data_IF_826500451587
#
_entry.id   IF_826500451587
#
_cell.length_a   1.000
_cell.length_b   1.000
_cell.length_c   1.000
_cell.angle_alpha   90.00
_cell.angle_beta   90.00
_cell.angle_gamma   90.00
#
_symmetry.space_group_name_H-M   'P 1'
#
loop_
_entity.id
_entity.type
_entity.pdbx_description
1 polymer ?
#
# COMPACT_ATOMS: atom_id res chain seq x y z
N UNK A 1 24.96 -8.41 -2.36
CA UNK A 1 25.19 -9.78 -3.01
C UNK A 1 24.51 -9.64 -4.11
N UNK A 2 24.75 -10.21 -5.38
CA UNK A 2 23.78 -10.40 -6.78
C UNK A 2 23.44 -11.13 -7.70
N UNK A 3 22.53 -11.38 -7.00
CA UNK A 3 21.07 -12.50 -7.48
C UNK A 3 20.50 -12.37 -8.64
N UNK A 4 20.86 -11.15 -9.34
CA UNK A 4 19.70 -10.84 -10.61
C UNK A 4 20.12 -12.28 -11.97
N UNK A 5 18.95 -12.57 -12.12
CA UNK A 5 18.92 -14.15 -13.12
C UNK A 5 19.30 -15.01 -12.66
N UNK A 6 18.96 -15.36 -11.68
CA UNK A 6 19.67 -16.67 -10.80
C UNK A 6 18.23 -17.55 -10.41
N UNK A 7 18.77 -19.21 -10.04
CA UNK A 7 17.23 -19.50 -9.51
C UNK A 7 16.91 -19.15 -7.85
N UNK A 8 17.90 -18.16 -7.34
CA UNK A 8 17.47 -17.97 -6.15
C UNK A 8 16.77 -16.84 -5.86
N UNK A 9 16.82 -16.08 -6.84
CA UNK A 9 16.36 -14.19 -6.86
C UNK A 9 14.57 -14.87 -7.77
N UNK A 10 14.88 -16.12 -8.44
CA UNK A 10 12.92 -16.51 -8.63
C UNK A 10 12.59 -17.40 -7.20
N UNK A 11 13.35 -18.33 -6.50
CA UNK A 11 12.74 -18.56 -5.03
C UNK A 11 12.25 -17.36 -4.45
N UNK A 12 13.25 -16.50 -4.50
CA UNK A 12 12.71 -15.26 -3.20
C UNK A 12 11.26 -14.87 -3.90
N UNK A 13 11.52 -14.39 -4.97
CA UNK A 13 10.16 -13.70 -5.59
C UNK A 13 8.86 -14.69 -5.81
N UNK A 14 9.22 -16.41 -5.44
CA UNK A 14 8.36 -17.73 -5.01
C UNK A 14 7.61 -17.29 -3.32
N UNK A 15 8.84 -17.65 -2.67
CA UNK A 15 8.51 -17.07 -1.06
C UNK A 15 7.98 -15.72 -0.73
N UNK A 16 8.11 -15.21 -1.61
CA UNK A 16 7.33 -13.61 -1.48
C UNK A 16 5.82 -13.63 -1.76
N UNK A 17 5.78 -14.35 -2.66
CA UNK A 17 4.71 -14.24 -3.43
C UNK A 17 4.05 -15.29 -2.35
N UNK A 18 4.00 -16.26 -2.16
CA UNK A 18 3.30 -17.56 -1.04
C UNK A 18 3.53 -16.88 0.85
N UNK A 19 4.22 -16.30 1.21
CA UNK A 19 4.07 -15.16 2.24
C UNK A 19 2.88 -14.51 2.00
N UNK A 20 2.84 -13.37 1.38
CA UNK A 20 1.93 -12.76 0.79
C UNK A 20 0.61 -13.39 0.94
N UNK A 21 0.30 -14.28 0.04
CA UNK A 21 -1.05 -14.81 0.03
C UNK A 21 -1.15 -15.52 1.64
N UNK A 22 -0.45 -16.01 2.41
CA UNK A 22 -0.49 -16.78 3.30
C UNK A 22 -0.91 -15.78 4.12
N UNK A 23 -0.73 -14.40 4.43
CA UNK A 23 -0.62 -13.72 5.19
C UNK A 23 -2.30 -13.05 5.03
N UNK A 24 -2.77 -12.60 3.82
CA UNK A 24 -3.95 -12.27 3.29
C UNK A 24 -5.26 -13.52 3.80
N UNK A 25 -4.63 -14.83 3.50
CA UNK A 25 -5.74 -15.95 3.96
C UNK A 25 -6.06 -16.07 4.96
N UNK A 26 -4.69 -15.92 6.09
CA UNK A 26 -4.81 -15.98 7.62
C UNK A 26 -5.58 -14.88 8.12
N UNK A 27 -5.51 -13.77 7.66
CA UNK A 27 -6.70 -12.42 8.02
C UNK A 27 -8.15 -12.37 7.50
N UNK A 28 -8.25 -13.18 6.57
CA UNK A 28 -9.57 -13.37 6.59
C UNK A 28 -9.80 -14.84 7.44
N UNK A 29 -9.48 -16.01 7.69
CA UNK A 29 -9.92 -17.02 8.70
C UNK A 29 -9.64 -16.51 10.04
N UNK A 30 -8.94 -15.55 10.75
CA UNK A 30 -9.51 -15.19 11.37
C UNK A 30 -10.78 -14.41 11.49
N UNK A 31 -11.00 -13.51 10.72
CA UNK A 31 -12.60 -13.09 10.72
C UNK A 31 -13.30 -14.36 10.85
N UNK A 32 -13.76 -15.07 9.89
CA UNK A 32 -14.37 -16.38 9.76
C UNK A 32 -14.35 -17.25 11.30
N UNK A 33 -12.91 -17.30 11.95
CA UNK A 33 -13.20 -17.57 12.82
C UNK A 33 -13.91 -17.11 14.31
N UNK A 34 -13.87 -15.62 14.35
CA UNK A 34 -14.51 -14.45 15.35
C UNK A 34 -15.43 -14.86 15.26
N UNK A 35 -16.64 -14.76 13.78
CA UNK A 35 -18.20 -14.93 13.27
C UNK A 35 -18.19 -16.51 13.92
N UNK A 36 -17.67 -17.42 14.47
CA UNK A 36 -18.01 -18.65 14.61
C UNK A 36 -17.97 -18.88 16.28
N UNK A 37 -17.03 -17.80 16.61
CA UNK A 37 -17.06 -17.82 18.41
C UNK A 37 -15.74 -18.24 18.74
N UNK A 38 -14.79 -18.68 17.54
CA UNK A 38 -13.40 -19.54 18.17
C UNK A 38 -12.52 -17.95 18.35
N UNK A 39 -12.66 -17.42 19.26
CA UNK A 39 -11.41 -16.37 19.47
C UNK A 39 -10.15 -16.85 19.88
N UNK A 40 -10.31 -17.55 19.97
CA UNK A 40 -8.30 -18.37 20.69
C UNK A 40 -7.58 -18.64 19.16
N UNK A 41 -9.05 -19.36 18.29
CA UNK A 41 -8.43 -19.81 16.77
C UNK A 41 -7.86 -18.40 16.16
N UNK A 42 -8.90 -17.09 16.29
CA UNK A 42 -8.82 -16.40 15.47
C UNK A 42 -7.89 -15.41 15.90
N UNK A 43 -6.99 -15.06 17.56
CA UNK A 43 -5.89 -14.65 17.70
C UNK A 43 -4.45 -15.46 16.73
N UNK A 44 -4.83 -16.82 17.19
CA UNK A 44 -3.31 -17.85 16.32
C UNK A 44 -3.34 -17.47 14.89
N UNK A 45 -4.59 -16.65 14.17
CA UNK A 45 -3.97 -16.95 12.52
C UNK A 45 -3.88 -15.49 12.83
N UNK A 46 -4.62 -14.29 13.17
CA UNK A 46 -3.54 -13.30 13.73
C UNK A 46 -2.06 -12.99 13.13
N UNK A 47 -2.04 -13.93 14.74
CA UNK A 47 -0.56 -13.86 14.84
C UNK A 47 0.27 -14.47 13.90
N UNK A 48 -0.09 -15.84 13.62
CA UNK A 48 0.37 -15.81 12.79
C UNK A 48 0.31 -15.25 10.96
N UNK A 49 -0.58 -14.71 10.56
CA UNK A 49 -0.49 -13.71 9.46
C UNK A 49 1.04 -12.50 9.91
N UNK A 50 1.14 -12.28 11.26
CA UNK A 50 2.05 -11.22 11.38
C UNK A 50 3.72 -11.95 11.54
N UNK A 51 3.50 -13.17 11.53
CA UNK A 51 4.86 -13.89 11.08
C UNK A 51 4.99 -13.87 9.68
N UNK A 52 3.92 -14.47 8.60
CA UNK A 52 4.06 -14.50 7.26
C UNK A 52 4.43 -13.00 6.48
N UNK A 53 4.02 -12.05 7.52
CA UNK A 53 4.34 -10.46 6.77
C UNK A 53 5.37 -10.18 7.10
N UNK A 54 6.09 -10.76 8.07
CA UNK A 54 7.63 -10.20 8.26
C UNK A 54 8.73 -11.37 7.56
N UNK A 55 8.04 -12.76 7.27
CA UNK A 55 8.71 -13.77 6.37
C UNK A 55 8.79 -12.98 4.89
N UNK A 56 7.69 -12.69 4.52
CA UNK A 56 7.47 -11.67 3.48
C UNK A 56 8.35 -10.77 3.08
N UNK A 57 8.96 -9.70 4.06
CA UNK A 57 9.32 -8.52 4.51
C UNK A 57 11.28 -8.91 4.30
N UNK A 58 11.22 -9.94 4.85
CA UNK A 58 12.92 -10.97 4.83
C UNK A 58 13.17 -11.03 3.14
N UNK A 59 12.18 -11.20 2.90
CA UNK A 59 12.72 -12.12 1.15
C UNK A 59 12.45 -11.05 0.35
N UNK A 60 11.71 -9.73 0.58
CA UNK A 60 11.70 -8.73 -0.26
C UNK A 60 12.96 -7.75 -0.05
N UNK A 61 13.40 -7.87 1.16
CA UNK A 61 14.77 -7.01 1.35
C UNK A 61 15.83 -7.88 0.23
N UNK A 62 15.73 -9.04 0.40
CA UNK A 62 16.84 -9.81 -0.56
C UNK A 62 17.05 -9.13 -1.87
N UNK A 63 15.76 -9.27 -2.40
CA UNK A 63 15.08 -8.86 -3.56
C UNK A 63 15.59 -7.26 -4.13
N UNK A 64 15.56 -6.42 -3.01
CA UNK A 64 15.59 -4.85 -2.84
C UNK A 64 17.59 -4.67 -2.10
N UNK A 65 18.26 -5.77 -2.10
CA UNK A 65 19.64 -5.46 -1.88
C UNK A 65 19.79 -5.01 -0.23
N UNK A 66 18.88 -5.44 0.74
CA UNK A 66 18.67 -5.77 2.05
C UNK A 66 17.88 -4.59 3.04
N UNK A 67 17.47 -3.83 2.13
CA UNK A 67 16.64 -3.11 2.42
C UNK A 67 15.07 -2.62 1.76
N UNK A 68 14.22 -2.09 2.10
CA UNK A 68 13.25 -1.51 1.77
C UNK A 68 13.64 -0.44 1.19
N UNK A 69 13.25 0.09 -0.18
CA UNK A 69 13.78 1.06 -0.81
C UNK A 69 13.24 2.54 -0.35
N UNK A 70 13.83 3.67 -0.59
CA UNK A 70 13.31 4.61 -0.31
C UNK A 70 11.90 4.97 -0.76
N UNK A 71 11.21 6.04 0.28
CA UNK A 71 9.86 6.28 -0.18
C UNK A 71 9.29 6.90 -1.70
N UNK A 72 10.03 7.60 -1.94
CA UNK A 72 10.44 7.76 -3.76
C UNK A 72 10.01 6.38 -4.12
N UNK A 73 11.14 5.63 -4.15
CA UNK A 73 11.40 4.55 -5.01
C UNK A 73 9.76 3.71 -4.74
N UNK A 74 9.46 3.70 -3.66
CA UNK A 74 8.21 2.73 -3.55
C UNK A 74 6.91 3.15 -4.04
N UNK A 75 6.92 4.48 -4.09
CA UNK A 75 5.79 5.25 -4.63
C UNK A 75 6.03 5.30 -6.21
N UNK A 76 7.15 5.18 -7.02
CA UNK A 76 6.95 5.21 -8.78
C UNK A 76 6.75 3.71 -8.57
N UNK A 77 7.45 2.46 -7.85
CA UNK A 77 7.23 1.13 -7.89
C UNK A 77 5.76 0.93 -7.95
N UNK A 78 5.06 1.29 -6.55
CA UNK A 78 3.61 0.73 -6.77
C UNK A 78 2.71 1.62 -7.69
N UNK A 79 3.00 2.50 -8.41
CA UNK A 79 2.25 3.10 -9.29
C UNK A 79 2.40 2.24 -10.70
N UNK A 80 3.70 2.00 -10.75
CA UNK A 80 3.89 0.74 -12.38
C UNK A 80 3.45 -0.44 -11.71
N UNK A 81 2.72 -1.03 -10.92
CA UNK A 81 1.92 -1.76 -10.68
C UNK A 81 1.31 -1.87 -10.59
N UNK A 82 0.14 -0.82 -10.40
CA UNK A 82 -0.69 -0.51 -10.54
C UNK A 82 -1.53 -0.35 -11.63
N UNK A 83 -0.51 0.26 -12.71
CA UNK A 83 -0.40 0.62 -14.35
C UNK A 83 -0.91 -0.93 -14.42
N UNK A 84 0.25 -1.73 -14.61
CA UNK A 84 0.13 -2.87 -15.36
C UNK A 84 -1.06 -4.11 -15.12
N UNK A 85 -1.94 -3.54 -13.49
CA UNK A 85 -2.92 -4.00 -13.11
C UNK A 85 -3.81 -3.69 -14.18
N UNK A 86 -4.16 -2.42 -14.12
CA UNK A 86 -5.45 -1.58 -15.08
C UNK A 86 -5.41 -1.45 -16.37
N UNK A 87 -3.93 -1.75 -17.23
CA UNK A 87 -4.04 -1.51 -18.28
C UNK A 87 -4.00 -2.83 -19.42
N UNK A 88 -3.08 -3.71 -18.61
CA UNK A 88 -3.21 -5.21 -18.97
C UNK A 88 -3.88 -6.56 -18.16
N UNK A 89 -3.96 -6.78 -16.98
CA UNK A 89 -4.22 -7.71 -16.25
C UNK A 89 -5.62 -7.87 -15.94
N UNK A 90 -6.40 -7.27 -15.72
CA UNK A 90 -7.58 -6.82 -15.04
C UNK A 90 -8.43 -6.68 -16.49
N UNK A 91 -8.01 -5.98 -17.62
CA UNK A 91 -8.72 -6.19 -19.08
C UNK A 91 -8.38 -7.46 -19.79
N UNK A 92 -7.37 -8.42 -19.54
CA UNK A 92 -7.52 -9.72 -20.32
C UNK A 92 -8.41 -10.42 -19.34
N UNK A 93 -8.04 -10.13 -17.90
CA UNK A 93 -8.92 -11.23 -17.17
C UNK A 93 -10.53 -11.24 -16.86
N UNK A 94 -10.96 -9.60 -17.64
CA UNK A 94 -12.55 -9.61 -17.48
C UNK A 94 -12.80 -9.85 -18.60
N UNK A 95 -12.20 -9.62 -20.23
CA UNK A 95 -12.44 -10.72 -21.36
C UNK A 95 -12.46 -12.11 -21.60
N UNK A 96 -11.32 -12.18 -20.45
CA UNK A 96 -11.55 -14.15 -20.45
C UNK A 96 -12.68 -14.72 -19.70
N UNK A 97 -13.19 -13.99 -18.50
CA UNK A 97 -14.28 -14.29 -17.80
C UNK A 97 -15.35 -14.09 -18.78
N UNK A 98 -14.87 -13.12 -19.55
CA UNK A 98 -17.05 -13.05 -20.65
C UNK A 98 -16.74 -14.14 -21.66
N UNK A 99 -15.75 -14.72 -21.76
CA UNK A 99 -15.84 -15.65 -23.05
C UNK A 99 -16.37 -16.55 -22.52
N UNK A 100 -15.90 -16.92 -21.35
CA UNK A 100 -16.28 -17.93 -20.38
C UNK A 100 -18.02 -18.28 -19.74
N UNK A 101 -18.61 -17.03 -20.11
CA UNK A 101 -19.74 -17.04 -19.44
C UNK A 101 -19.94 -16.34 -17.95
N UNK A 102 -18.71 -15.97 -17.12
CA UNK A 102 -18.63 -15.67 -15.93
C UNK A 102 -18.81 -13.68 -15.70
N UNK A 103 -20.05 -13.26 -16.75
CA UNK A 103 -20.54 -12.13 -16.70
C UNK A 103 -20.04 -11.19 -15.59
N UNK A 104 -20.27 -11.66 -14.09
CA UNK A 104 -20.63 -10.92 -12.87
C UNK A 104 -19.07 -10.86 -12.88
N UNK A 105 -18.14 -11.47 -12.82
CA UNK A 105 -16.34 -11.67 -12.82
C UNK A 105 -16.03 -10.40 -13.58
N UNK A 106 -16.31 -10.68 -14.70
CA UNK A 106 -16.42 -9.87 -15.92
C UNK A 106 -16.15 -8.21 -15.38
N UNK A 107 -17.72 -8.07 -14.61
CA UNK A 107 -17.83 -6.73 -14.05
C UNK A 107 -17.10 -6.62 -12.91
N UNK A 108 -16.56 -7.35 -12.04
CA UNK A 108 -15.66 -7.10 -11.01
C UNK A 108 -14.46 -6.77 -11.50
N UNK A 109 -13.69 -7.86 -12.24
CA UNK A 109 -12.49 -7.56 -12.41
C UNK A 109 -12.26 -5.53 -13.08
N UNK A 110 -13.41 -5.08 -14.38
CA UNK A 110 -13.10 -4.11 -14.97
C UNK A 110 -13.52 -3.05 -13.61
N UNK A 111 -14.59 -2.95 -12.60
CA UNK A 111 -14.14 -2.32 -11.43
C UNK A 111 -12.99 -2.25 -10.42
N UNK A 112 -12.41 -3.06 -10.47
CA UNK A 112 -11.28 -2.78 -9.67
C UNK A 112 -10.22 -2.53 -10.84
N UNK A 113 -9.75 -2.42 -11.87
CA UNK A 113 -9.18 -2.02 -12.94
C UNK A 113 -9.44 -0.50 -12.75
N UNK A 114 -10.76 0.22 -12.13
CA UNK A 114 -10.65 1.11 -12.46
C UNK A 114 -10.54 1.87 -10.57
N UNK A 115 -10.01 1.23 -9.78
CA UNK A 115 -9.74 1.65 -8.88
C UNK A 115 -8.19 1.79 -8.26
N UNK A 116 -7.67 0.45 -9.26
CA UNK A 116 -6.49 0.91 -9.41
C UNK A 116 -5.49 1.75 -10.36
N UNK A 117 -6.29 1.89 -11.74
CA UNK A 117 -6.38 3.83 -12.04
C UNK A 117 -6.09 4.87 -10.80
N UNK A 118 -7.26 4.67 -10.22
CA UNK A 118 -7.03 6.02 -9.38
C UNK A 118 -5.61 5.70 -8.13
N UNK A 119 -5.62 4.55 -7.80
CA UNK A 119 -4.29 4.04 -7.01
C UNK A 119 -2.89 4.40 -7.61
N UNK A 120 -2.63 4.38 -8.93
CA UNK A 120 -1.40 4.82 -9.85
C UNK A 120 -1.35 6.98 -9.98
N UNK A 121 -2.57 6.72 -10.19
CA UNK A 121 -2.58 8.50 -10.32
C UNK A 121 -2.29 9.26 -8.95
N UNK A 122 -2.88 8.80 -7.64
CA UNK A 122 -2.77 8.63 -6.54
C UNK A 122 -1.51 8.40 -6.05
N UNK A 123 -0.28 7.79 -6.34
CA UNK A 123 0.89 7.58 -6.23
C UNK A 123 1.70 8.00 -6.89
N UNK A 124 1.59 8.43 -8.20
CA UNK A 124 2.29 9.64 -8.94
C UNK A 124 2.72 10.96 -8.40
N UNK A 125 1.09 11.39 -8.03
CA UNK A 125 1.42 12.56 -7.27
C UNK A 125 1.98 13.02 -6.32
N UNK A 126 1.87 11.82 -5.26
CA UNK A 126 2.35 11.72 -4.10
C UNK A 126 3.95 11.84 -4.19
N UNK A 127 4.40 11.22 -5.50
CA UNK A 127 5.88 10.56 -5.79
C UNK A 127 6.40 11.87 -6.23
N UNK A 128 5.63 12.88 -6.90
CA UNK A 128 6.07 14.42 -7.80
C UNK A 128 6.13 15.17 -6.15
N UNK A 129 5.37 15.17 -5.26
CA UNK A 129 5.63 15.69 -4.12
C UNK A 129 6.68 15.75 -3.29
N UNK A 130 7.03 14.48 -3.35
CA UNK A 130 8.10 14.02 -2.71
C UNK A 130 9.08 14.47 -3.25
N UNK A 131 9.48 14.26 -4.65
CA UNK A 131 10.23 14.72 -5.59
C UNK A 131 10.91 16.41 -5.40
N UNK A 132 9.74 17.31 -5.27
CA UNK A 132 9.76 18.63 -5.31
C UNK A 132 10.26 19.22 -3.60
N UNK A 133 9.70 18.01 -2.88
CA UNK A 133 10.04 18.66 -1.76
C UNK A 133 8.88 19.33 -1.03
N UNK A 134 7.63 19.40 -1.79
CA UNK A 134 6.20 19.97 -1.53
C UNK A 134 5.41 18.92 -0.92
N UNK A 135 5.87 18.25 -0.07
CA UNK A 135 4.58 17.16 1.23
C UNK A 135 4.32 18.10 1.45
N UNK A 136 5.01 18.45 2.72
CA UNK A 136 4.99 19.88 3.47
C UNK A 136 4.82 21.42 3.80
N UNK A 137 5.18 22.26 1.98
CA UNK A 137 5.17 23.23 1.37
C UNK A 137 4.12 23.26 0.43
N UNK A 138 3.66 24.28 0.36
CA UNK A 138 2.63 24.35 -0.77
C UNK A 138 2.88 26.08 -0.99
N UNK A 139 2.19 26.06 -2.29
CA UNK A 139 2.36 27.46 -2.89
C UNK A 139 1.30 28.63 -3.05
N UNK A 140 0.59 28.03 -1.94
CA UNK A 140 -0.57 29.03 -1.30
C UNK A 140 -0.79 28.44 0.26
N UNK A 141 -1.43 29.56 0.73
CA UNK A 141 -1.58 29.01 2.39
C UNK A 141 -2.30 28.23 2.23
N UNK A 142 -2.63 26.86 3.33
CA UNK A 142 -3.32 25.48 3.63
C UNK A 142 -3.72 25.54 4.73
N UNK A 143 -4.29 24.91 4.95
CA UNK A 143 -4.83 24.12 6.46
C UNK A 143 -4.02 23.05 6.50
N UNK A 144 -3.25 22.68 7.65
CA UNK A 144 -2.66 22.05 8.33
C UNK A 144 -3.20 21.03 9.49
N UNK A 145 -3.44 20.03 10.04
CA UNK A 145 -3.74 19.37 10.69
C UNK A 145 -2.56 18.62 11.48
N UNK A 146 -2.59 18.59 12.79
CA UNK A 146 -1.53 17.75 13.59
C UNK A 146 -1.74 16.32 14.24
N UNK A 147 -1.66 15.21 13.15
CA UNK A 147 -2.32 13.77 13.49
C UNK A 147 -2.53 13.41 14.68
N UNK A 148 -1.29 14.27 15.93
CA UNK A 148 -1.30 13.15 17.00
C UNK A 148 -2.27 14.01 18.13
N UNK A 149 -2.37 15.43 18.02
CA UNK A 149 -3.33 16.10 18.75
C UNK A 149 -4.24 17.18 18.11
N UNK A 150 -4.66 16.95 16.79
CA UNK A 150 -5.30 17.58 16.58
C UNK A 150 -5.18 19.21 16.37
N UNK A 151 -3.93 19.63 16.49
CA UNK A 151 -3.66 21.25 16.35
C UNK A 151 -3.56 22.01 14.66
N UNK A 152 -4.52 22.65 14.52
CA UNK A 152 -4.68 23.25 13.11
C UNK A 152 -3.68 24.36 13.10
N UNK A 153 -3.15 24.51 12.13
CA UNK A 153 -2.24 25.88 11.46
C UNK A 153 -2.68 26.01 10.36
N UNK A 154 -2.34 27.06 9.81
CA UNK A 154 -2.74 27.73 8.63
C UNK A 154 -1.61 28.57 8.32
N UNK A 155 -1.19 28.06 7.23
CA UNK A 155 0.14 28.46 6.31
C UNK A 155 -0.03 27.79 4.79
N UNK A 156 1.72 28.29 4.39
CA UNK A 156 2.03 28.15 3.03
C UNK A 156 2.84 26.45 3.22
N UNK A 157 3.71 26.63 4.75
CA UNK A 157 4.49 25.52 4.99
C UNK A 157 3.90 25.04 6.69
N UNK A 158 4.15 23.57 6.57
CA UNK A 158 3.59 22.69 8.07
C UNK A 158 4.78 23.76 9.14
N UNK A 159 4.48 23.57 10.09
CA UNK A 159 5.23 24.04 11.01
C UNK A 159 6.34 22.78 11.28
N UNK A 160 7.72 23.02 11.40
CA UNK A 160 9.09 21.88 11.70
C UNK A 160 8.09 21.55 12.81
N UNK A 161 7.48 22.09 14.20
CA UNK A 161 7.53 21.21 15.43
C UNK A 161 6.50 21.77 15.68
N UNK A 162 5.10 21.02 16.30
CA UNK A 162 3.87 21.36 16.82
C UNK A 162 3.83 22.39 18.17
N UNK A 163 3.19 23.26 18.18
CA UNK A 163 3.33 24.05 18.73
C UNK A 163 2.60 23.72 20.78
N UNK A 164 2.16 22.75 20.40
CA UNK A 164 0.78 21.99 21.80
C UNK A 164 1.67 20.77 21.97
N UNK A 165 2.21 19.75 20.72
CA UNK A 165 2.22 18.54 21.45
C UNK A 165 3.98 18.29 21.00
N UNK A 166 4.50 18.92 20.38
CA UNK A 166 5.88 18.86 20.03
C UNK A 166 6.61 18.22 19.29
N UNK A 167 5.00 17.15 18.26
CA UNK A 167 5.93 16.50 17.09
C UNK A 167 6.12 17.09 16.02
N UNK A 168 7.38 16.27 15.31
CA UNK A 168 7.66 17.01 14.47
C UNK A 168 6.94 17.37 13.04
N UNK A 169 7.32 17.89 11.95
CA UNK A 169 6.49 18.42 11.49
C UNK A 169 6.10 17.11 10.10
N UNK A 170 6.77 15.92 10.28
CA UNK A 170 6.50 14.34 9.58
C UNK A 170 4.63 14.34 10.37
N UNK A 171 4.28 14.66 11.35
CA UNK A 171 2.84 14.44 11.73
C UNK A 171 2.00 15.49 11.44
N UNK A 172 2.02 16.42 10.68
CA UNK A 172 1.54 17.47 9.78
C UNK A 172 0.84 16.57 8.05
N UNK A 173 -0.79 16.89 8.14
CA UNK A 173 -1.21 16.26 6.98
C UNK A 173 -1.85 17.87 6.21
N UNK A 174 -2.56 18.01 5.41
CA UNK A 174 -3.50 19.04 4.80
C UNK A 174 -4.98 18.26 6.06
N UNK A 175 -5.43 19.45 6.22
CA UNK A 175 -6.61 18.98 6.69
C UNK A 175 -7.73 19.38 5.32
N UNK A 176 -8.63 18.42 5.45
CA UNK A 176 -9.87 18.39 4.80
C UNK A 176 -11.06 17.93 4.99
N UNK A 177 -12.06 19.13 5.08
CA UNK A 177 -13.20 19.14 5.93
C UNK A 177 -14.48 19.25 5.03
N UNK A 178 -14.52 18.33 4.61
CA UNK A 178 -15.83 17.78 3.36
C UNK A 178 -16.40 16.76 3.66
N UNK A 179 -17.13 16.93 5.01
CA UNK A 179 -18.48 16.30 5.22
C UNK A 179 -20.06 15.90 4.42
#
# INVERSE_FOLDING_TARGET
MNIKGTKTEKNLMEAFAGESQARNKYTFYSSKAKKEGYEQIAAIFDETAGNEKEHAKLWFKYLHNGEVPSTLENLIDAAAGEHGEWTSMYERMAKEAKEEGFDELAVKFLGVAAIEKRHEERYLKLAQLVKEGKVFKKTSKKVWICRNCGHVYVGDEAPKVCPVCNHPQAYFELHVEEF
#
